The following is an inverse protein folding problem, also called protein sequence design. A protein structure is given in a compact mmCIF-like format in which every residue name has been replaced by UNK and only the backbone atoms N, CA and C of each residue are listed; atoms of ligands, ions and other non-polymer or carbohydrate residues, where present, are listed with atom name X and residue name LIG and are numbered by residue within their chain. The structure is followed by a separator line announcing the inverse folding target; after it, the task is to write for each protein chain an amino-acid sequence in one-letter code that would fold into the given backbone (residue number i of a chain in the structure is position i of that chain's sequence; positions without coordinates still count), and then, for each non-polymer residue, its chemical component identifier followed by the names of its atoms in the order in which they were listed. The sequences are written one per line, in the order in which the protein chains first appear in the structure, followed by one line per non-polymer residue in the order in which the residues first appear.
data_IF_641015051668
#
_entry.id   IF_641015051668
#
_cell.length_a   1.000
_cell.length_b   1.000
_cell.length_c   1.000
_cell.angle_alpha   90.00
_cell.angle_beta   90.00
_cell.angle_gamma   90.00
#
_symmetry.space_group_name_H-M   'P 1'
#
loop_
_entity.id
_entity.type
_entity.pdbx_description
1 polymer ?
#
# COMPACT_ATOMS: atom_id res chain seq x y z
N UNK A 1 10.90 -36.27 -3.09
CA UNK A 1 9.71 -35.25 -2.60
C UNK A 1 10.04 -34.81 -0.92
N UNK A 2 11.37 -34.80 -0.27
CA UNK A 2 11.16 -33.44 0.68
C UNK A 2 12.03 -32.36 -0.08
N UNK A 3 12.39 -31.80 -0.66
CA UNK A 3 13.18 -30.64 -1.23
C UNK A 3 12.04 -29.93 -1.40
N UNK A 4 10.61 -29.63 -1.70
CA UNK A 4 9.95 -28.44 -1.52
C UNK A 4 9.39 -28.53 -0.07
N UNK A 5 9.02 -29.30 0.79
CA UNK A 5 8.32 -28.56 2.40
C UNK A 5 9.90 -28.19 3.05
N UNK A 6 11.39 -28.54 2.42
CA UNK A 6 12.00 -27.79 3.10
C UNK A 6 12.39 -26.15 2.58
N UNK A 7 12.52 -25.92 1.33
CA UNK A 7 12.15 -24.57 0.79
C UNK A 7 10.92 -23.69 1.48
N UNK A 8 9.52 -24.21 0.97
CA UNK A 8 8.78 -23.66 1.86
C UNK A 8 8.35 -22.91 2.81
N UNK A 9 9.76 -24.08 4.28
CA UNK A 9 9.53 -23.53 5.58
C UNK A 9 10.62 -22.70 5.86
N UNK A 10 11.49 -22.66 5.24
CA UNK A 10 12.86 -21.55 5.30
C UNK A 10 12.12 -20.13 4.40
N UNK A 11 11.46 -19.91 3.71
CA UNK A 11 10.65 -18.69 3.15
C UNK A 11 9.71 -18.57 3.82
N UNK A 12 8.91 -19.40 4.91
CA UNK A 12 8.04 -19.03 5.60
C UNK A 12 9.01 -18.03 7.24
N UNK A 13 9.82 -19.35 7.28
CA UNK A 13 10.60 -18.16 8.98
C UNK A 13 11.77 -17.05 8.35
N UNK A 14 11.71 -16.95 6.96
CA UNK A 14 12.05 -15.40 6.79
C UNK A 14 11.41 -14.86 6.63
N UNK A 15 10.19 -15.12 5.85
CA UNK A 15 9.08 -14.16 6.12
C UNK A 15 8.57 -13.49 7.69
N UNK A 16 8.23 -14.48 8.26
CA UNK A 16 8.22 -14.28 9.73
C UNK A 16 9.10 -13.25 10.89
N UNK A 17 10.61 -13.53 10.27
CA UNK A 17 11.71 -13.11 10.59
C UNK A 17 11.28 -11.26 10.57
N UNK A 18 10.72 -10.54 9.29
CA UNK A 18 10.16 -9.64 8.99
C UNK A 18 8.70 -8.52 9.60
N UNK A 19 8.29 -9.77 9.67
CA UNK A 19 6.42 -9.26 10.03
C UNK A 19 6.83 -9.27 11.72
N UNK A 20 6.10 -8.00 11.77
CA UNK A 20 6.09 -7.32 13.36
C UNK A 20 5.03 -6.73 13.92
N UNK A 21 3.86 -7.16 13.27
CA UNK A 21 2.43 -6.48 13.50
C UNK A 21 1.47 -6.45 14.66
N UNK A 22 2.77 -7.65 15.40
CA UNK A 22 2.05 -7.37 17.18
C UNK A 22 3.07 -6.51 18.03
N UNK A 23 3.64 -5.56 17.66
CA UNK A 23 4.25 -4.69 17.88
C UNK A 23 3.42 -3.40 17.68
N UNK A 24 2.20 -3.51 17.27
CA UNK A 24 1.03 -2.27 16.77
C UNK A 24 0.42 -1.94 18.35
N UNK A 25 0.10 -3.59 18.85
CA UNK A 25 -0.78 -3.58 19.84
C UNK A 25 0.03 -2.96 21.38
N UNK A 26 1.16 -3.36 21.17
CA UNK A 26 2.41 -3.36 22.74
C UNK A 26 2.78 -1.93 22.90
N UNK A 27 2.51 -0.95 21.79
CA UNK A 27 3.14 0.35 21.80
C UNK A 27 1.96 1.27 22.26
N UNK A 28 2.48 1.91 23.20
CA UNK A 28 1.94 3.04 23.84
C UNK A 28 1.00 3.81 22.18
N UNK A 29 -0.12 3.94 22.13
CA UNK A 29 -0.88 4.35 21.14
C UNK A 29 -0.99 5.38 20.63
N UNK A 30 -0.83 6.67 20.30
CA UNK A 30 -0.67 8.12 19.86
C UNK A 30 -2.60 7.96 20.26
N UNK A 31 -3.01 9.27 20.84
CA UNK A 31 -4.05 9.85 20.84
C UNK A 31 -4.62 10.17 19.49
N UNK A 32 -5.78 9.81 19.30
CA UNK A 32 -6.72 9.33 17.74
C UNK A 32 -7.33 10.79 17.79
N UNK A 33 -6.78 11.67 16.44
CA UNK A 33 -6.96 12.94 15.74
C UNK A 33 -8.44 12.70 15.03
N UNK A 34 -9.62 12.58 15.42
CA UNK A 34 -11.15 12.21 15.25
C UNK A 34 -11.23 13.64 13.93
N UNK A 35 -11.59 14.71 14.47
CA UNK A 35 -11.28 15.74 13.81
C UNK A 35 -10.10 15.93 12.08
N UNK A 36 -9.21 15.79 12.61
CA UNK A 36 -7.91 15.72 10.66
C UNK A 36 -8.77 14.55 10.54
N UNK A 37 -9.19 13.04 10.71
CA UNK A 37 -9.56 11.80 9.93
C UNK A 37 -10.78 12.59 9.53
N UNK A 38 -11.74 13.12 9.82
CA UNK A 38 -13.07 13.74 9.54
C UNK A 38 -12.94 14.55 8.24
N UNK A 39 -12.09 15.77 8.61
CA UNK A 39 -11.35 16.68 7.76
C UNK A 39 -11.17 15.68 6.11
N UNK A 40 -10.11 15.03 6.55
CA UNK A 40 -9.59 14.05 5.40
C UNK A 40 -10.83 13.15 4.33
N UNK A 41 -11.84 12.42 4.90
CA UNK A 41 -12.81 11.79 4.40
C UNK A 41 -13.62 12.75 3.98
N UNK A 42 -13.75 14.08 4.35
CA UNK A 42 -14.78 15.16 3.62
C UNK A 42 -13.91 15.55 2.71
N UNK A 43 -12.93 15.67 2.62
CA UNK A 43 -12.26 16.45 1.36
C UNK A 43 -11.55 15.32 0.43
N UNK A 44 -11.83 14.31 0.66
CA UNK A 44 -11.49 13.03 -0.16
C UNK A 44 -13.48 12.45 -0.94
N UNK A 45 -14.24 12.63 -0.22
CA UNK A 45 -15.47 12.66 -0.84
C UNK A 45 -15.76 13.34 -1.93
N UNK A 46 -15.27 14.75 -1.26
CA UNK A 46 -15.52 15.98 -2.46
C UNK A 46 -14.74 15.51 -3.78
N UNK A 47 -13.38 15.63 -3.47
CA UNK A 47 -12.43 15.31 -4.58
C UNK A 47 -12.88 13.85 -5.56
N UNK A 48 -13.39 13.27 -5.40
CA UNK A 48 -13.79 12.00 -5.49
C UNK A 48 -15.41 12.42 -6.52
N UNK A 49 -15.86 13.55 -6.50
CA UNK A 49 -17.04 14.07 -7.05
C UNK A 49 -16.22 15.28 -8.87
N UNK A 50 -15.49 15.75 -7.64
CA UNK A 50 -15.00 16.90 -8.61
C UNK A 50 -13.40 16.60 -9.41
N UNK A 51 -12.76 15.95 -8.79
CA UNK A 51 -11.42 15.83 -9.76
C UNK A 51 -11.31 14.38 -9.10
N UNK A 52 -11.82 13.09 -10.00
CA UNK A 52 -12.05 11.90 -9.76
C UNK A 52 -10.87 11.03 -10.32
N UNK A 53 -9.67 11.81 -10.93
CA UNK A 53 -8.23 11.03 -11.46
C UNK A 53 -7.10 11.76 -10.33
N UNK A 54 -7.69 12.95 -9.20
CA UNK A 54 -6.72 12.91 -8.26
C UNK A 54 -7.04 12.22 -7.17
N UNK A 55 -8.48 11.40 -7.06
CA UNK A 55 -8.59 10.77 -5.49
C UNK A 55 -7.74 9.88 -4.98
N UNK A 56 -6.62 9.37 -5.68
CA UNK A 56 -5.74 8.47 -5.00
C UNK A 56 -4.70 9.48 -4.71
N UNK A 57 -4.45 10.36 -5.29
CA UNK A 57 -3.29 10.92 -4.95
C UNK A 57 -3.26 11.87 -3.58
N UNK A 58 -4.49 12.33 -3.39
CA UNK A 58 -4.71 12.71 -2.04
C UNK A 58 -5.36 11.58 -1.13
N UNK A 59 -5.53 10.51 -0.98
CA UNK A 59 -6.04 9.35 -0.30
C UNK A 59 -4.30 8.91 0.17
N UNK A 60 -3.48 8.89 -0.71
CA UNK A 60 -1.86 8.76 -0.40
C UNK A 60 -1.41 9.72 0.45
N UNK A 61 -1.32 11.14 -0.06
CA UNK A 61 -1.18 11.80 1.05
C UNK A 61 -1.83 12.03 2.04
N UNK A 62 -3.39 12.12 2.53
CA UNK A 62 -4.03 11.98 3.91
C UNK A 62 -3.49 10.95 4.55
N UNK A 63 -3.19 9.87 4.01
CA UNK A 63 -2.27 8.35 4.99
C UNK A 63 -0.73 8.94 5.01
N UNK A 64 -0.50 9.22 4.72
CA UNK A 64 0.70 9.54 5.18
C UNK A 64 0.97 10.62 5.96
N UNK A 65 -0.07 12.19 6.17
CA UNK A 65 -0.25 12.94 6.86
C UNK A 65 -0.85 12.72 8.17
N UNK A 66 -1.76 11.85 7.83
CA UNK A 66 -2.51 11.08 9.34
C UNK A 66 -1.37 10.15 9.93
N UNK A 67 -1.38 9.23 9.47
CA UNK A 67 -0.19 8.44 10.23
C UNK A 67 1.33 8.78 10.34
N UNK A 68 1.87 9.80 10.19
CA UNK A 68 2.64 11.03 10.07
C UNK A 68 3.83 10.14 9.30
N UNK A 69 3.68 9.68 8.22
CA UNK A 69 4.89 8.82 7.81
C UNK A 69 5.81 9.49 7.03
N UNK A 70 6.91 8.62 6.57
CA UNK A 70 7.37 9.50 5.68
C UNK A 70 7.67 9.09 4.28
N UNK A 71 6.74 8.19 3.69
CA UNK A 71 6.03 7.93 2.49
C UNK A 71 4.86 7.54 2.71
N UNK A 72 3.84 7.21 1.64
CA UNK A 72 2.94 6.72 1.45
C UNK A 72 2.22 6.27 0.22
N UNK A 73 1.37 5.01 0.13
CA UNK A 73 1.35 5.13 -1.17
C UNK A 73 -0.09 3.91 -1.45
N UNK A 74 -0.49 3.74 -2.43
CA UNK A 74 -1.66 2.85 -2.99
C UNK A 74 -0.67 1.52 -4.10
N UNK A 75 -0.98 0.18 -3.74
CA UNK A 75 -0.92 -0.70 -5.22
C UNK A 75 -2.09 -1.51 -5.28
N UNK A 76 -2.19 -1.50 -6.55
CA UNK A 76 -3.75 -2.27 -7.43
C UNK A 76 -2.90 -3.46 -7.60
N UNK A 77 -3.48 -4.48 -7.80
CA UNK A 77 -3.60 -5.72 -8.59
C UNK A 77 -4.32 -5.35 -10.04
N UNK A 78 -3.49 -5.29 -10.70
CA UNK A 78 -3.60 -6.01 -11.87
C UNK A 78 -3.97 -8.03 -12.03
N UNK A 79 -5.05 -8.31 -12.20
CA UNK A 79 -4.81 -9.60 -11.96
C UNK A 79 -4.86 -10.23 -13.14
N UNK A 80 -5.29 -9.70 -14.45
CA UNK A 80 -4.89 -10.57 -15.42
C UNK A 80 -3.22 -10.22 -16.04
N UNK A 81 -2.93 -9.92 -15.80
CA UNK A 81 -1.19 -9.17 -15.58
C UNK A 81 -0.24 -10.13 -14.47
N UNK A 82 -1.30 -10.22 -13.55
CA UNK A 82 -0.38 -11.09 -12.01
C UNK A 82 0.58 -10.35 -11.41
N UNK A 83 0.47 -8.61 -11.45
CA UNK A 83 1.03 -8.07 -11.01
C UNK A 83 0.39 -6.90 -9.95
N UNK A 84 1.18 -5.97 -9.03
CA UNK A 84 1.02 -4.49 -8.33
C UNK A 84 1.50 -3.50 -9.54
N UNK A 85 0.51 -2.47 -10.12
CA UNK A 85 0.27 -1.00 -10.06
C UNK A 85 0.58 -0.19 -9.10
N UNK A 86 1.67 0.84 -8.79
CA UNK A 86 1.25 2.27 -8.20
C UNK A 86 1.29 2.95 -8.71
N UNK A 87 0.14 3.46 -8.78
CA UNK A 87 -0.73 4.81 -9.51
C UNK A 87 -0.60 5.99 -8.56
N UNK A 88 -0.36 5.70 -7.75
CA UNK A 88 0.23 7.13 -6.60
C UNK A 88 0.56 6.80 -5.41
N UNK A 89 1.57 7.58 -5.36
CA UNK A 89 2.76 7.63 -3.73
C UNK A 89 3.16 9.00 -3.62
N UNK A 90 3.11 9.39 -2.25
CA UNK A 90 3.32 10.33 -1.39
C UNK A 90 4.83 10.30 -0.54
N UNK A 91 5.16 11.47 -0.43
CA UNK A 91 6.33 11.50 0.23
C UNK A 91 8.01 11.31 -0.14
N UNK A 92 9.01 11.09 0.58
CA UNK A 92 9.95 10.39 -0.21
C UNK A 92 10.39 9.41 -1.02
N UNK A 93 9.51 8.49 -1.51
CA UNK A 93 8.90 7.43 -2.12
C UNK A 93 8.10 8.60 -3.75
N UNK A 94 8.00 9.40 -3.57
CA UNK A 94 6.70 9.96 -4.96
C UNK A 94 7.86 9.83 -6.45
N UNK A 95 9.00 9.40 -6.30
CA UNK A 95 9.71 9.23 -7.30
C UNK A 95 9.59 7.60 -8.33
N UNK A 96 8.97 7.11 -7.33
CA UNK A 96 8.27 5.48 -8.01
C UNK A 96 6.33 5.28 -8.38
N UNK A 97 6.76 6.47 -8.51
CA UNK A 97 5.02 6.49 -8.82
C UNK A 97 4.83 5.85 -10.40
N UNK A 98 3.93 5.08 -11.30
CA UNK A 98 3.68 4.39 -11.98
C UNK A 98 4.48 3.36 -12.46
N UNK A 99 5.64 2.86 -11.44
CA UNK A 99 5.93 1.39 -11.54
C UNK A 99 5.30 0.53 -10.85
N UNK A 100 5.84 -1.01 -10.58
CA UNK A 100 5.33 -1.56 -9.86
C UNK A 100 5.74 -2.72 -10.25
N UNK A 101 5.51 -3.98 -9.36
CA UNK A 101 6.05 -5.29 -8.82
C UNK A 101 5.17 -6.29 -9.53
N UNK A 102 5.58 -7.54 -9.76
CA UNK A 102 5.13 -8.83 -9.34
C UNK A 102 4.45 -9.10 -8.30
N UNK A 103 2.74 -9.67 -8.55
CA UNK A 103 2.11 -9.90 -6.96
C UNK A 103 3.06 -10.69 -6.03
N UNK A 104 3.89 -11.39 -6.38
CA UNK A 104 4.14 -12.35 -5.63
C UNK A 104 5.54 -11.97 -5.02
N UNK A 105 6.27 -10.45 -5.24
CA UNK A 105 7.84 -10.31 -5.20
C UNK A 105 7.53 -9.26 -4.18
N UNK A 106 6.80 -8.73 -3.81
CA UNK A 106 6.65 -8.05 -2.29
C UNK A 106 5.57 -8.24 -1.42
N UNK A 107 6.01 -7.17 -0.21
CA UNK A 107 4.79 -7.23 0.81
C UNK A 107 3.46 -7.10 0.39
N UNK A 108 3.05 -6.50 -0.51
CA UNK A 108 1.89 -6.13 -0.98
C UNK A 108 1.19 -7.74 -1.45
N UNK A 109 1.66 -8.48 -1.78
CA UNK A 109 1.75 -10.04 -2.18
C UNK A 109 0.89 -10.62 -0.99
N UNK A 110 2.15 -10.62 -0.11
CA UNK A 110 1.79 -11.34 1.47
C UNK A 110 0.36 -10.83 1.81
N UNK A 111 0.39 -9.53 1.79
CA UNK A 111 -0.74 -8.63 2.91
C UNK A 111 -2.04 -9.21 2.27
N UNK A 112 -2.03 -9.46 0.52
CA UNK A 112 -3.55 -9.53 0.13
C UNK A 112 -3.54 -11.17 0.52
N UNK A 113 -2.74 -12.29 0.11
CA UNK A 113 -2.76 -13.54 0.83
C UNK A 113 -3.19 -13.52 2.10
N UNK A 114 -2.75 -12.82 3.01
CA UNK A 114 -3.41 -13.08 4.68
C UNK A 114 -4.26 -12.02 4.84
N UNK A 115 -5.08 -11.57 3.88
CA UNK A 115 -6.24 -10.64 3.74
C UNK A 115 -6.10 -9.55 5.17
N UNK A 116 -4.98 -9.08 5.94
CA UNK A 116 -5.00 -8.63 6.91
C UNK A 116 -3.80 -7.71 7.13
N UNK A 117 -4.25 -7.04 8.17
CA UNK A 117 -3.03 -5.53 8.33
C UNK A 117 -1.72 -6.30 8.29
N UNK A 118 -0.49 -5.74 8.23
CA UNK A 118 0.83 -5.94 8.30
C UNK A 118 1.59 -5.10 8.52
N UNK A 119 2.40 -5.02 9.79
CA UNK A 119 3.66 -4.33 9.96
C UNK A 119 4.70 -5.34 9.87
N UNK A 120 5.75 -4.52 8.49
CA UNK A 120 7.07 -5.20 8.43
C UNK A 120 8.49 -4.25 9.14
N UNK A 121 8.83 -5.12 9.45
CA UNK A 121 10.42 -4.02 9.99
C UNK A 121 11.42 -4.69 9.04
N UNK A 122 12.15 -3.74 8.40
CA UNK A 122 13.31 -3.76 7.64
C UNK A 122 12.87 -4.98 6.41
N UNK A 123 11.68 -4.67 5.68
CA UNK A 123 11.34 -5.62 4.80
C UNK A 123 12.37 -6.42 3.64
N UNK A 124 13.42 -5.46 3.33
CA UNK A 124 14.99 -5.72 2.23
C UNK A 124 15.63 -7.41 2.94
N UNK A 125 15.43 -7.56 4.31
CA UNK A 125 15.77 -8.68 4.71
C UNK A 125 14.71 -10.35 4.13
N UNK A 126 13.77 -9.77 2.90
CA UNK A 126 13.20 -10.84 2.81
C UNK A 126 12.96 -10.79 1.59
N UNK A 127 12.51 -9.44 1.06
CA UNK A 127 12.02 -8.81 -0.05
C UNK A 127 13.34 -8.14 -0.88
N UNK A 128 14.70 -8.72 -1.35
CA UNK A 128 15.64 -8.50 -2.01
C UNK A 128 15.13 -7.53 -2.74
N UNK A 129 14.33 -6.97 -3.26
CA UNK A 129 14.62 -6.28 -4.77
C UNK A 129 14.26 -4.43 -3.91
N UNK A 130 13.98 -4.59 -2.52
CA UNK A 130 13.99 -3.16 -1.45
C UNK A 130 15.40 -2.67 -0.94
N UNK A 131 16.36 -3.81 -0.93
CA UNK A 131 17.87 -3.72 -0.80
C UNK A 131 18.07 -2.14 -1.88
N UNK A 132 17.92 -2.26 -2.97
CA UNK A 132 18.09 -1.05 -4.07
C UNK A 132 17.22 0.29 -4.10
N UNK A 133 16.18 0.02 -3.07
CA UNK A 133 15.10 1.28 -2.72
C UNK A 133 15.78 2.13 -2.19
N UNK A 134 15.88 3.36 -2.30
CA UNK A 134 16.61 4.46 -1.63
C UNK A 134 15.12 6.02 -1.15
N UNK A 135 15.06 6.54 -0.34
CA UNK A 135 15.48 5.96 0.95
C UNK A 135 14.97 4.29 1.37
N UNK A 136 15.60 4.05 2.71
CA UNK A 136 15.37 2.58 2.91
C UNK A 136 14.09 1.94 3.63
N UNK A 137 13.06 0.86 3.73
CA UNK A 137 12.37 0.83 4.80
C UNK A 137 12.82 0.56 6.27
N UNK A 138 12.31 1.34 7.13
CA UNK A 138 12.88 0.96 8.60
C UNK A 138 11.53 0.11 9.17
N UNK A 139 9.84 0.57 9.17
CA UNK A 139 8.76 0.16 9.01
C UNK A 139 7.77 0.13 8.04
N UNK A 140 7.40 -0.90 8.00
CA UNK A 140 6.11 -0.35 6.72
C UNK A 140 4.72 -1.05 7.24
N UNK A 141 3.71 -0.24 7.24
CA UNK A 141 2.58 -0.45 7.52
C UNK A 141 1.55 -0.96 6.51
N UNK A 142 1.17 -1.84 5.76
CA UNK A 142 0.15 -2.27 4.76
C UNK A 142 -1.39 -2.67 5.32
N UNK A 143 -2.34 -1.98 4.85
CA UNK A 143 -3.68 -2.69 5.08
C UNK A 143 -4.05 -3.44 3.40
N UNK A 144 -4.80 -4.35 3.27
CA UNK A 144 -5.62 -4.82 2.20
C UNK A 144 -6.96 -4.25 2.14
N UNK A 145 -7.08 -3.42 0.87
CA UNK A 145 -8.71 -2.82 0.95
C UNK A 145 -9.52 -3.77 -0.19
N UNK A 146 -10.86 -3.94 -0.12
CA UNK A 146 -11.29 -4.62 -0.46
C UNK A 146 -12.35 -4.13 -1.67
N UNK A 147 -13.20 -4.84 -2.71
CA UNK A 147 -14.10 -4.95 -3.62
C UNK A 147 -14.94 -6.08 -3.51
N UNK A 148 -16.38 -6.00 -3.23
CA UNK A 148 -17.00 -7.42 -3.35
C UNK A 148 -16.38 -8.55 -2.21
N UNK A 149 -16.01 -8.07 -0.94
CA UNK A 149 -15.29 -8.94 -0.29
C UNK A 149 -13.87 -9.61 -0.58
N UNK A 150 -13.53 -9.37 -1.85
CA UNK A 150 -12.12 -9.85 -2.99
C UNK A 150 -11.14 -8.61 -2.46
N UNK A 151 -9.96 -8.84 -1.96
CA UNK A 151 -8.78 -7.82 -1.51
C UNK A 151 -7.95 -7.45 -2.67
N UNK A 152 -8.10 -6.47 -3.62
CA UNK A 152 -7.71 -5.78 -4.40
C UNK A 152 -7.01 -5.25 -5.06
N UNK A 153 -6.35 -4.33 -3.73
CA UNK A 153 -4.85 -3.63 -3.63
C UNK A 153 -4.72 -3.65 -2.02
N UNK A 154 -3.25 -2.61 -1.92
CA UNK A 154 -2.98 -2.62 -0.94
C UNK A 154 -3.03 -1.13 -0.58
N UNK A 155 -2.73 -0.17 0.51
CA UNK A 155 -2.65 1.05 0.99
C UNK A 155 -1.44 0.61 2.06
N UNK A 156 -1.11 1.72 1.86
CA UNK A 156 0.23 1.55 2.61
C UNK A 156 1.51 2.91 3.23
N UNK A 157 1.88 2.94 4.62
CA UNK A 157 2.81 3.91 4.70
C UNK A 157 4.40 3.42 5.43
N UNK A 158 5.06 4.44 5.02
CA UNK A 158 6.66 3.86 5.43
C UNK A 158 7.50 5.03 5.89
N UNK A 159 7.80 4.26 7.16
CA UNK A 159 8.97 5.16 8.11
C UNK A 159 10.17 4.69 7.42
N UNK A 160 11.45 5.72 7.20
CA UNK A 160 12.84 5.35 6.55
C UNK A 160 14.04 5.41 7.78
N UNK A 161 13.13 5.47 8.37
CA UNK A 161 14.32 5.54 9.75
C UNK A 161 13.65 5.58 11.39
N UNK A 162 14.35 5.44 12.54
CA UNK A 162 13.56 4.83 13.90
C UNK A 162 13.11 6.06 14.58
N UNK A 163 13.24 7.44 14.12
CA UNK A 163 12.08 8.42 14.10
C UNK A 163 10.99 8.40 14.26
N UNK A 164 10.24 7.48 12.98
CA UNK A 164 8.97 6.86 13.42
C UNK A 164 8.44 5.38 13.64
N UNK A 165 7.69 5.03 14.34
CA UNK A 165 7.60 3.88 14.58
C UNK A 165 6.18 3.72 14.62
N UNK A 166 5.51 2.70 14.12
CA UNK A 166 3.66 2.90 13.57
C UNK A 166 3.14 2.46 14.84
N UNK A 167 1.80 2.45 15.26
CA UNK A 167 0.75 1.64 16.77
C UNK A 167 -0.53 1.60 15.91
N UNK A 168 -0.75 1.29 16.70
CA UNK A 168 -2.64 0.82 16.25
C UNK A 168 -3.58 1.68 16.18
N UNK A 169 -2.87 3.02 16.42
CA UNK A 169 -3.85 4.11 15.86
C UNK A 169 -3.21 4.43 14.87
N UNK A 170 -2.59 4.27 13.75
CA UNK A 170 -1.72 3.94 12.24
C UNK A 170 -2.94 3.33 11.97
N UNK A 171 -2.51 1.96 12.15
CA UNK A 171 -3.39 0.84 11.97
C UNK A 171 -4.55 1.26 12.04
N UNK A 172 -5.45 1.85 12.88
CA UNK A 172 -7.04 2.36 12.79
C UNK A 172 -7.04 3.62 11.64
N UNK A 173 -6.02 4.03 11.84
CA UNK A 173 -6.86 5.50 10.50
C UNK A 173 -6.59 4.43 9.01
N UNK A 174 -5.13 3.95 9.02
CA UNK A 174 -5.09 3.55 7.28
C UNK A 174 -6.32 2.12 7.34
N UNK A 175 -6.47 1.48 8.39
CA UNK A 175 -7.52 1.06 7.71
C UNK A 175 -9.54 1.40 7.35
N UNK A 176 -9.64 3.15 8.03
CA UNK A 176 -10.12 3.88 7.86
C UNK A 176 -10.41 4.04 6.37
N UNK A 177 -8.95 4.67 5.74
CA UNK A 177 -8.64 5.41 4.77
C UNK A 177 -8.75 3.91 3.64
N UNK A 178 -8.59 2.54 3.91
CA UNK A 178 -8.56 1.43 2.99
C UNK A 178 -9.90 1.17 3.24
N UNK A 179 -11.09 1.67 4.08
CA UNK A 179 -12.12 1.72 2.91
C UNK A 179 -12.56 2.41 1.93
N UNK A 180 -11.92 3.72 2.11
CA UNK A 180 -12.18 4.42 0.57
C UNK A 180 -11.41 4.38 0.18
N UNK A 181 -10.44 3.57 -0.25
CA UNK A 181 -9.63 3.12 -1.51
C UNK A 181 -10.34 1.93 -2.00
N UNK A 182 -10.81 1.37 -1.34
CA UNK A 182 -12.61 0.37 -2.28
C UNK A 182 -12.82 1.02 -3.08
N UNK A 183 -13.70 2.30 -2.46
CA UNK A 183 -14.68 3.17 -3.52
C UNK A 183 -13.82 4.38 -4.36
N UNK A 184 -12.89 4.58 -3.89
CA UNK A 184 -11.85 5.23 -4.98
C UNK A 184 -12.04 4.31 -6.45
N UNK A 185 -11.49 3.09 -5.99
CA UNK A 185 -10.76 1.77 -7.45
C UNK A 185 -12.03 1.31 -7.43
N UNK A 186 -13.10 1.71 -7.63
CA UNK A 186 -14.51 1.08 -8.18
C UNK A 186 -14.48 2.19 -9.25
N UNK A 187 -14.84 3.16 -8.49
CA UNK A 187 -15.11 4.44 -9.12
C UNK A 187 -13.63 4.87 -10.36
N UNK A 188 -12.93 4.58 -10.18
CA UNK A 188 -11.70 4.84 -11.26
C UNK A 188 -12.03 3.81 -12.26
N UNK A 189 -12.27 1.95 -12.30
CA UNK A 189 -12.31 1.68 -13.05
C UNK A 189 -13.74 1.65 -13.70
N UNK A 190 -14.92 2.53 -13.51
CA UNK A 190 -16.12 2.65 -14.33
C UNK A 190 -15.57 3.01 -14.76
N UNK A 191 -14.71 4.36 -14.53
CA UNK A 191 -14.67 5.87 -15.79
C UNK A 191 -13.95 5.56 -16.83
N UNK A 192 -12.98 4.49 -16.29
CA UNK A 192 -11.58 3.43 -17.50
C UNK A 192 -12.57 3.02 -18.25
N UNK A 193 -13.04 2.30 -17.88
CA UNK A 193 -14.54 1.31 -18.78
C UNK A 193 -15.37 2.16 -19.86
N UNK A 194 -15.88 3.22 -19.09
CA UNK A 194 -16.67 4.41 -20.12
C UNK A 194 -16.04 5.09 -20.53
N UNK A 195 -15.04 5.79 -20.40
CA UNK A 195 -14.05 6.33 -21.12
C UNK A 195 -13.96 6.19 -22.63
N UNK A 196 -14.34 7.19 -23.46
CA UNK A 196 -14.02 7.17 -25.45
C UNK A 196 -12.46 6.53 -25.53
N UNK A 197 -12.15 5.81 -26.14
CA UNK A 197 -11.02 5.17 -26.72
C UNK A 197 -9.91 5.93 -26.65
N UNK A 198 -10.54 7.16 -26.98
CA UNK A 198 -8.79 8.47 -27.02
C UNK A 198 -8.99 9.05 -26.22
N UNK A 199 -9.56 8.58 -25.06
CA UNK A 199 -9.05 9.25 -23.54
C UNK A 199 -8.20 8.06 -22.65
N UNK A 200 -8.19 7.28 -22.88
CA UNK A 200 -7.93 6.11 -22.50
C UNK A 200 -6.06 6.47 -22.00
N UNK A 201 -5.66 6.49 -20.78
CA UNK A 201 -4.30 7.13 -20.60
C UNK A 201 -3.39 5.64 -21.43
N UNK A 202 -2.64 6.31 -22.25
CA UNK A 202 -2.23 5.54 -23.42
C UNK A 202 -0.62 4.82 -22.38
N UNK A 203 -1.20 3.36 -21.99
CA UNK A 203 -0.72 2.33 -21.46
C UNK A 203 0.35 1.74 -22.40
N UNK A 204 1.64 2.76 -23.38
CA UNK A 204 2.51 2.45 -23.84
C UNK A 204 3.51 3.00 -23.31
N UNK A 205 4.17 2.52 -21.61
CA UNK A 205 5.68 2.06 -22.28
C UNK A 205 5.73 0.81 -20.64
N UNK A 206 6.70 0.15 -21.18
CA UNK A 206 6.75 -0.94 -20.42
C UNK A 206 7.55 -0.84 -19.39
N UNK A 207 7.26 -0.71 -17.99
CA UNK A 207 8.15 -0.68 -16.81
C UNK A 207 9.73 -1.22 -16.82
N UNK A 208 10.42 -0.54 -16.69
CA UNK A 208 11.65 -0.62 -16.88
C UNK A 208 12.10 -1.57 -15.33
N UNK A 209 12.53 -2.70 -15.37
CA UNK A 209 12.51 -3.51 -14.18
C UNK A 209 14.17 -2.81 -13.59
N UNK A 210 13.64 -2.81 -12.43
CA UNK A 210 14.85 -2.48 -11.42
C UNK A 210 15.68 -3.69 -10.87
N UNK A 211 17.03 -3.42 -11.87
CA UNK A 211 18.09 -4.25 -12.25
C UNK A 211 18.64 -4.35 -11.14
#
# INVERSE_FOLDING_TARGET
MMKANTESLYDAVELASVISTGELMRRPARLPDHAGESRALVALAQAMSNSPERILQQLVEAAMTLCRAQSAGISMLDAEKGRFLWPAIAGAWSMHVGIGTPRDFGPCGTVLDRREALLFSRPERCFGYLSAVTPRIDEALLIPFYVGGEPVGTLWVVAHDESRRFDSEDMRVLTSLGTFAGLAYQTLRSWTASAPRAQRPMQQAGPRAIS
#
